data_IF_812876476863
#
_entry.id   IF_812876476863
#
_cell.length_a   1.000
_cell.length_b   1.000
_cell.length_c   1.000
_cell.angle_alpha   90.00
_cell.angle_beta   90.00
_cell.angle_gamma   90.00
#
_symmetry.space_group_name_H-M   'P 1'
#
loop_
_entity.id
_entity.type
_entity.pdbx_description
1 polymer ?
#
# COMPACT_ATOMS: atom_id res chain seq x y z
N UNK A 1 7.46 22.39 -8.01
CA UNK A 1 6.79 21.67 -8.89
C UNK A 1 5.62 22.18 -9.43
N UNK A 2 5.14 22.26 -10.95
CA UNK A 2 3.85 22.74 -11.22
C UNK A 2 3.78 21.94 -12.44
N UNK A 3 2.47 21.11 -12.03
CA UNK A 3 1.57 20.01 -12.82
C UNK A 3 0.25 20.71 -13.77
N UNK A 4 0.61 20.70 -14.76
CA UNK A 4 -0.61 21.75 -15.87
C UNK A 4 -1.33 20.03 -16.91
N UNK A 5 -2.44 20.26 -17.28
CA UNK A 5 -3.18 19.01 -16.67
C UNK A 5 -4.76 19.43 -17.55
N UNK A 6 -5.02 18.16 -19.04
CA UNK A 6 -6.61 18.32 -19.06
C UNK A 6 -6.88 16.90 -19.46
N UNK A 7 -8.11 16.81 -19.13
CA UNK A 7 -8.57 15.78 -19.61
C UNK A 7 -9.70 15.73 -20.67
N UNK A 8 -10.01 14.40 -21.04
CA UNK A 8 -11.49 14.41 -21.57
C UNK A 8 -12.32 12.88 -20.87
N UNK A 9 -13.47 13.16 -21.07
CA UNK A 9 -14.09 11.78 -20.68
C UNK A 9 -15.49 11.68 -21.26
N UNK A 10 -15.80 10.33 -21.92
CA UNK A 10 -16.79 9.83 -22.50
C UNK A 10 -17.58 9.03 -21.84
N UNK A 11 -18.73 9.03 -21.87
CA UNK A 11 -19.75 8.41 -20.79
C UNK A 11 -20.96 7.55 -21.74
N UNK A 12 -21.10 6.51 -22.11
CA UNK A 12 -22.22 5.89 -22.58
C UNK A 12 -23.18 4.73 -22.24
N UNK A 13 -23.90 4.99 -22.36
CA UNK A 13 -24.90 3.48 -21.97
C UNK A 13 -25.31 2.63 -23.14
N UNK A 14 -24.58 1.65 -23.10
CA UNK A 14 -25.02 0.61 -24.13
C UNK A 14 -26.51 -0.49 -23.68
N UNK A 15 -27.34 -0.30 -23.97
CA UNK A 15 -28.35 -1.20 -23.72
C UNK A 15 -29.01 -0.35 -22.23
N UNK A 16 -30.05 -1.27 -21.46
CA UNK A 16 -30.23 -0.85 -19.97
C UNK A 16 -29.40 -0.85 -18.94
N UNK A 17 -28.38 -2.16 -19.51
CA UNK A 17 -27.61 -2.99 -18.57
C UNK A 17 -26.00 -2.83 -18.66
N UNK A 18 -25.50 -2.06 -19.33
CA UNK A 18 -24.17 -1.70 -19.88
C UNK A 18 -23.84 -0.47 -19.74
N UNK A 19 -22.96 0.05 -19.49
CA UNK A 19 -22.09 0.94 -19.11
C UNK A 19 -20.81 1.35 -19.37
N UNK A 20 -20.57 2.02 -20.37
CA UNK A 20 -18.99 2.14 -20.76
C UNK A 20 -18.62 3.74 -20.22
N UNK A 21 -17.49 3.71 -19.41
CA UNK A 21 -16.55 4.95 -19.24
C UNK A 21 -15.50 5.01 -19.78
N UNK A 22 -15.27 5.81 -21.10
CA UNK A 22 -13.63 5.84 -21.43
C UNK A 22 -13.27 7.18 -21.16
N UNK A 23 -11.78 7.90 -20.25
CA UNK A 23 -10.91 8.47 -20.30
C UNK A 23 -9.58 8.88 -20.65
N UNK A 24 -9.15 9.86 -21.16
CA UNK A 24 -7.77 10.22 -21.59
C UNK A 24 -7.48 11.15 -20.66
N UNK A 25 -6.31 11.17 -19.59
CA UNK A 25 -5.79 12.73 -19.20
C UNK A 25 -4.63 12.31 -19.70
N UNK A 26 -4.27 13.96 -19.80
CA UNK A 26 -2.64 14.54 -20.26
C UNK A 26 -1.88 15.15 -19.20
N UNK A 27 -0.58 14.82 -18.25
CA UNK A 27 -0.21 15.88 -17.39
C UNK A 27 1.43 15.93 -18.17
N UNK A 28 1.38 17.29 -17.66
CA UNK A 28 2.82 17.89 -17.97
C UNK A 28 3.01 18.49 -16.76
N UNK A 29 4.56 18.03 -16.39
CA UNK A 29 5.12 18.22 -14.72
C UNK A 29 6.58 18.97 -15.39
N UNK A 30 6.29 19.53 -14.49
CA UNK A 30 7.92 20.56 -14.08
C UNK A 30 8.28 20.56 -12.78
N UNK A 31 9.43 20.16 -13.07
CA UNK A 31 10.61 20.48 -11.66
C UNK A 31 11.40 20.97 -12.05
N UNK A 32 11.49 21.64 -10.55
CA UNK A 32 12.62 22.81 -10.63
C UNK A 32 13.18 22.64 -8.70
N UNK A 33 14.08 22.23 -8.66
CA UNK A 33 14.86 22.05 -7.24
C UNK A 33 16.10 22.51 -7.27
N UNK A 34 16.75 22.82 -6.18
CA UNK A 34 17.75 23.03 -5.48
C UNK A 34 18.08 22.52 -3.98
N UNK A 35 19.30 21.42 -3.86
CA UNK A 35 19.40 21.24 -2.71
C UNK A 35 20.26 21.59 -1.86
N UNK A 36 20.61 21.31 -0.30
CA UNK A 36 21.76 21.61 0.59
C UNK A 36 22.23 20.63 1.55
N UNK A 37 23.44 20.37 0.42
CA UNK A 37 24.47 19.14 1.72
C UNK A 37 24.66 20.12 3.23
N UNK A 38 24.72 19.42 4.39
CA UNK A 38 25.21 20.19 5.63
C UNK A 38 26.29 19.32 5.98
N UNK A 39 27.31 19.72 6.39
CA UNK A 39 28.76 19.68 6.73
C UNK A 39 28.72 19.84 8.05
N UNK A 40 28.75 19.11 8.78
CA UNK A 40 28.48 18.68 10.50
C UNK A 40 30.38 19.00 11.22
N UNK A 41 31.07 18.92 10.23
CA UNK A 41 32.51 19.14 10.82
C UNK A 41 32.80 20.72 10.44
N UNK A 42 32.12 21.50 9.85
CA UNK A 42 32.35 22.51 9.47
C UNK A 42 31.21 23.69 9.63
N UNK A 43 30.03 22.82 10.29
CA UNK A 43 28.59 23.87 10.68
C UNK A 43 28.19 24.84 9.18
N UNK A 44 28.39 23.85 8.02
CA UNK A 44 28.76 24.90 6.75
C UNK A 44 27.52 24.03 5.87
N UNK A 45 26.74 24.96 5.42
CA UNK A 45 25.57 24.46 4.58
C UNK A 45 25.87 25.21 2.72
N UNK A 46 25.93 24.07 2.08
CA UNK A 46 26.07 24.41 0.77
C UNK A 46 25.15 24.25 0.08
N UNK A 47 24.83 24.81 -1.10
CA UNK A 47 23.74 25.19 -2.13
C UNK A 47 24.10 23.89 -2.56
N UNK A 48 23.14 22.79 -3.80
CA UNK A 48 23.47 22.09 -4.84
C UNK A 48 23.50 23.08 -5.95
N UNK A 49 23.89 22.43 -7.19
CA UNK A 49 23.27 23.24 -8.25
C UNK A 49 21.76 22.99 -8.51
N UNK A 50 21.30 23.68 -9.93
CA UNK A 50 19.85 23.77 -9.72
C UNK A 50 19.10 23.01 -10.54
N UNK A 51 18.55 22.11 -10.70
CA UNK A 51 17.83 20.92 -11.05
C UNK A 51 17.21 21.42 -12.08
N UNK A 52 16.35 21.15 -13.50
CA UNK A 52 14.99 20.89 -13.92
C UNK A 52 14.81 19.78 -14.33
N UNK A 53 13.58 19.18 -14.63
CA UNK A 53 12.90 18.32 -15.33
C UNK A 53 11.72 18.46 -15.64
N UNK A 54 11.31 17.81 -17.54
CA UNK A 54 9.89 18.06 -17.53
C UNK A 54 9.74 16.82 -17.96
N UNK A 55 8.67 16.28 -18.29
CA UNK A 55 7.90 15.27 -18.83
C UNK A 55 6.61 15.33 -18.85
N UNK A 56 5.84 14.40 -19.73
CA UNK A 56 4.38 14.79 -20.29
C UNK A 56 3.87 13.09 -20.13
N UNK A 57 3.23 12.56 -19.38
CA UNK A 57 2.56 11.38 -19.46
C UNK A 57 1.13 11.60 -19.87
N UNK A 58 0.46 10.41 -20.72
CA UNK A 58 -0.59 10.12 -20.84
C UNK A 58 -1.44 9.16 -19.89
N UNK A 59 -2.52 9.23 -19.50
CA UNK A 59 -3.39 8.57 -18.25
C UNK A 59 -4.54 7.96 -18.64
N UNK A 60 -4.99 6.97 -19.51
CA UNK A 60 -6.03 6.53 -20.35
C UNK A 60 -6.61 5.70 -19.52
N UNK A 61 -8.00 5.37 -19.21
CA UNK A 61 -8.89 5.09 -18.19
C UNK A 61 -10.05 4.49 -19.36
N UNK A 62 -10.61 3.10 -18.71
CA UNK A 62 -11.57 2.86 -19.84
C UNK A 62 -11.89 1.95 -18.52
N UNK A 63 -13.34 1.61 -17.99
CA UNK A 63 -14.26 1.21 -17.26
C UNK A 63 -15.95 0.63 -17.81
N UNK A 64 -16.10 -0.44 -17.54
CA UNK A 64 -16.93 -0.69 -18.23
C UNK A 64 -17.93 -1.51 -16.68
N UNK A 65 -18.64 -1.68 -16.67
CA UNK A 65 -20.26 -1.83 -15.57
C UNK A 65 -20.91 -2.46 -16.48
N UNK A 66 -21.18 -4.26 -16.34
CA UNK A 66 -22.28 -4.91 -17.12
C UNK A 66 -23.53 -5.17 -15.69
N UNK A 67 -24.37 -4.47 -15.54
CA UNK A 67 -25.48 -4.64 -14.54
C UNK A 67 -26.33 -6.12 -15.19
N UNK A 68 -25.98 -7.43 -15.25
CA UNK A 68 -26.28 -9.07 -15.12
C UNK A 68 -27.65 -9.00 -15.05
N UNK A 69 -27.99 -8.44 -13.56
CA UNK A 69 -29.30 -8.39 -13.19
C UNK A 69 -29.53 -7.70 -12.21
N UNK A 70 -30.61 -7.24 -11.82
CA UNK A 70 -31.02 -6.34 -10.55
C UNK A 70 -29.62 -6.99 -9.04
N UNK A 71 -29.26 -8.24 -8.93
CA UNK A 71 -28.20 -8.28 -7.81
C UNK A 71 -27.09 -8.96 -7.87
N UNK A 72 -27.01 -9.17 -9.79
CA UNK A 72 -25.51 -9.31 -10.09
C UNK A 72 -24.57 -8.47 -11.26
N UNK A 73 -23.41 -7.83 -10.96
CA UNK A 73 -22.84 -6.94 -11.15
C UNK A 73 -21.34 -7.50 -12.07
N UNK A 74 -20.81 -6.99 -13.16
CA UNK A 74 -19.83 -7.52 -13.52
C UNK A 74 -19.03 -6.19 -13.69
N UNK A 75 -17.54 -6.03 -13.55
CA UNK A 75 -16.55 -4.38 -13.58
C UNK A 75 -15.75 -4.83 -14.60
N UNK A 76 -15.08 -4.74 -15.24
CA UNK A 76 -13.93 -4.46 -15.88
C UNK A 76 -13.42 -3.52 -16.57
N UNK A 77 -12.07 -2.69 -15.72
CA UNK A 77 -11.07 -1.99 -15.73
C UNK A 77 -9.91 -1.77 -16.26
N UNK A 78 -9.20 -0.94 -17.39
CA UNK A 78 -8.11 -0.82 -17.65
C UNK A 78 -8.00 0.45 -17.24
N UNK A 79 -6.63 0.96 -16.67
CA UNK A 79 -6.33 2.42 -16.33
C UNK A 79 -4.41 2.19 -16.22
N UNK A 80 -4.10 3.54 -16.81
CA UNK A 80 -3.00 3.65 -16.64
C UNK A 80 -2.82 5.09 -15.17
N UNK A 81 -1.56 4.48 -14.87
CA UNK A 81 -1.28 5.42 -13.26
C UNK A 81 0.22 5.54 -13.17
N UNK A 82 0.43 6.98 -12.14
CA UNK A 82 1.74 7.15 -12.57
C UNK A 82 2.39 7.64 -10.95
N UNK A 83 3.49 6.75 -10.56
CA UNK A 83 3.93 7.51 -9.06
C UNK A 83 5.18 8.32 -9.61
N UNK A 84 5.11 9.79 -9.05
CA UNK A 84 6.17 10.60 -9.01
C UNK A 84 7.26 9.84 -7.87
N UNK A 85 8.05 10.52 -8.04
CA UNK A 85 9.30 10.46 -7.40
C UNK A 85 9.33 11.15 -6.02
N UNK A 86 9.96 11.07 -5.03
CA UNK A 86 9.46 11.25 -3.62
C UNK A 86 10.54 13.25 -3.97
N UNK A 87 10.52 13.85 -3.45
CA UNK A 87 11.30 15.61 -4.19
C UNK A 87 12.48 15.19 -3.12
N UNK A 88 12.18 14.44 -1.78
CA UNK A 88 13.74 14.25 -1.08
C UNK A 88 14.68 12.67 -2.05
N UNK A 89 14.02 12.73 -3.12
CA UNK A 89 14.58 11.16 -3.45
C UNK A 89 15.67 11.59 -4.56
N UNK A 90 14.58 12.92 -5.32
CA UNK A 90 15.38 14.09 -6.66
C UNK A 90 16.48 14.92 -6.38
N UNK A 91 16.15 15.24 -4.86
CA UNK A 91 17.33 16.16 -4.59
C UNK A 91 18.95 15.75 -4.17
N UNK A 92 19.63 15.72 -5.31
CA UNK A 92 21.15 15.25 -5.34
C UNK A 92 21.92 16.00 -4.22
N UNK A 93 20.96 15.77 -3.07
CA UNK A 93 21.64 16.02 -1.55
C UNK A 93 22.43 14.67 -1.43
N UNK A 94 23.82 15.60 -0.37
CA UNK A 94 24.51 14.62 0.29
C UNK A 94 24.42 14.42 1.73
N UNK A 95 23.78 13.29 2.09
CA UNK A 95 23.90 12.79 3.81
C UNK A 95 24.88 11.87 4.08
N UNK A 96 25.37 11.94 4.91
CA UNK A 96 26.72 11.45 5.84
C UNK A 96 26.41 11.12 7.35
N UNK A 97 26.25 10.06 7.67
CA UNK A 97 26.08 9.48 9.16
C UNK A 97 27.68 8.62 9.05
N UNK A 98 28.28 9.77 9.86
CA UNK A 98 29.61 9.52 10.36
C UNK A 98 29.82 8.19 11.75
N UNK A 99 28.84 8.45 12.38
CA UNK A 99 28.70 7.40 13.57
C UNK A 99 28.49 5.92 13.20
N UNK A 100 27.44 6.41 11.74
CA UNK A 100 27.56 4.61 11.26
C UNK A 100 28.37 4.62 10.39
N UNK A 101 28.99 5.67 9.50
CA UNK A 101 29.97 5.02 8.30
C UNK A 101 28.88 5.29 7.25
N UNK A 102 27.75 5.41 6.75
CA UNK A 102 26.56 5.68 5.96
C UNK A 102 26.95 6.83 5.26
N UNK A 103 26.24 6.81 3.64
CA UNK A 103 26.15 7.91 2.95
C UNK A 103 24.79 7.83 2.03
N UNK A 104 23.88 8.70 1.80
CA UNK A 104 23.07 8.60 1.29
C UNK A 104 22.85 9.86 0.72
N UNK A 105 22.66 9.46 -1.13
CA UNK A 105 22.45 10.60 -2.24
C UNK A 105 21.68 10.37 -2.93
N UNK A 106 20.73 11.63 -3.34
CA UNK A 106 19.68 11.84 -3.86
C UNK A 106 19.60 11.42 -5.27
N UNK A 107 18.66 10.94 -6.03
CA UNK A 107 18.71 11.13 -7.79
C UNK A 107 18.12 11.86 -9.06
N UNK A 108 18.71 13.25 -9.30
CA UNK A 108 17.58 13.73 -10.13
C UNK A 108 17.26 13.08 -11.64
N UNK A 109 17.96 11.72 -12.00
CA UNK A 109 17.71 11.21 -12.82
C UNK A 109 16.61 10.25 -13.03
N UNK A 110 15.45 10.27 -11.73
CA UNK A 110 14.41 9.39 -11.89
C UNK A 110 13.25 10.16 -12.33
N UNK A 111 12.91 9.22 -13.25
CA UNK A 111 11.60 8.82 -13.70
C UNK A 111 10.39 8.62 -13.10
N UNK A 112 9.20 8.94 -13.25
CA UNK A 112 8.04 8.33 -12.48
C UNK A 112 8.15 7.32 -12.89
N UNK A 113 7.64 6.16 -12.52
CA UNK A 113 6.79 4.50 -12.43
C UNK A 113 5.54 4.78 -12.97
N UNK A 114 5.29 4.22 -13.81
CA UNK A 114 4.01 4.05 -14.71
C UNK A 114 3.25 2.60 -14.33
N UNK A 115 1.59 2.29 -14.33
CA UNK A 115 1.49 1.01 -13.88
C UNK A 115 0.44 0.94 -14.99
N UNK A 116 0.39 -0.07 -15.52
CA UNK A 116 -0.71 -0.49 -16.37
C UNK A 116 -1.55 -1.56 -16.18
N UNK A 117 -2.92 -1.25 -15.12
CA UNK A 117 -3.44 -1.86 -14.48
C UNK A 117 -5.07 -2.18 -15.44
N UNK A 118 -5.24 -3.72 -15.22
CA UNK A 118 -6.33 -4.46 -15.30
C UNK A 118 -7.04 -4.94 -13.97
N UNK A 119 -8.55 -4.53 -13.89
CA UNK A 119 -8.98 -5.51 -12.99
C UNK A 119 -10.73 -5.88 -13.68
N UNK A 120 -10.78 -7.06 -12.93
CA UNK A 120 -12.14 -7.78 -13.62
C UNK A 120 -12.33 -7.86 -12.17
N UNK A 121 -14.47 -7.79 -12.09
CA UNK A 121 -15.09 -7.52 -10.44
C UNK A 121 -16.34 -8.41 -10.84
N UNK A 122 -16.80 -9.62 -10.47
CA UNK A 122 -17.81 -10.00 -10.29
C UNK A 122 -19.11 -9.61 -8.41
N UNK A 123 -19.60 -9.11 -8.53
CA UNK A 123 -20.48 -8.96 -7.20
C UNK A 123 -21.68 -9.48 -6.99
N UNK A 124 -22.19 -10.05 -6.38
CA UNK A 124 -23.76 -10.78 -6.23
C UNK A 124 -24.64 -9.96 -5.03
N UNK A 125 -25.03 -9.13 -5.19
CA UNK A 125 -26.10 -8.80 -3.54
C UNK A 125 -27.31 -9.29 -3.15
N UNK A 126 -27.33 -9.62 -1.93
CA UNK A 126 -27.99 -10.91 -1.56
C UNK A 126 -29.55 -9.68 -1.65
N UNK A 127 -30.63 -9.99 -1.36
CA UNK A 127 -32.22 -9.73 -0.92
C UNK A 127 -31.86 -8.79 -0.04
N UNK A 128 -31.40 -9.70 1.24
CA UNK A 128 -31.23 -9.15 2.84
C UNK A 128 -29.89 -7.95 2.21
N UNK A 129 -29.35 -7.77 3.84
CA UNK A 129 -28.14 -6.89 3.58
C UNK A 129 -27.20 -8.08 3.76
N UNK A 130 -26.19 -7.87 2.25
CA UNK A 130 -25.21 -8.73 1.96
C UNK A 130 -24.90 -8.56 0.50
N UNK A 131 -23.24 -8.71 0.49
CA UNK A 131 -23.00 -9.10 -0.73
C UNK A 131 -21.59 -10.30 -0.53
N UNK A 132 -21.46 -10.46 -1.36
CA UNK A 132 -20.03 -11.52 -2.31
C UNK A 132 -19.43 -10.91 -3.04
N UNK A 133 -18.33 -10.62 -2.84
CA UNK A 133 -17.50 -10.24 -4.17
C UNK A 133 -16.33 -10.97 -4.74
N UNK A 134 -15.78 -11.39 -5.75
CA UNK A 134 -14.79 -11.92 -6.58
C UNK A 134 -14.31 -10.80 -7.36
N UNK A 135 -12.62 -10.57 -7.23
CA UNK A 135 -11.82 -10.38 -8.44
C UNK A 135 -10.43 -10.46 -8.72
N UNK A 136 -10.27 -10.34 -9.98
CA UNK A 136 -8.59 -10.69 -10.10
C UNK A 136 -8.19 -9.02 -10.63
N UNK A 137 -6.92 -8.68 -10.95
CA UNK A 137 -6.13 -8.09 -10.98
C UNK A 137 -4.97 -8.37 -11.17
N UNK A 138 -4.66 -7.77 -12.17
CA UNK A 138 -2.90 -7.47 -13.42
C UNK A 138 -2.86 -6.20 -13.17
N UNK A 139 -1.41 -6.30 -12.79
CA UNK A 139 -0.27 -5.01 -12.83
C UNK A 139 0.70 -5.04 -13.43
N UNK A 140 1.43 -4.24 -14.57
CA UNK A 140 2.55 -4.12 -15.23
C UNK A 140 2.93 -2.83 -14.52
N UNK A 141 4.13 -2.90 -14.06
CA UNK A 141 4.66 -1.73 -13.61
C UNK A 141 6.22 -1.43 -13.88
N UNK A 142 6.32 -0.14 -14.62
CA UNK A 142 7.61 -0.09 -15.65
C UNK A 142 8.39 1.53 -14.65
N UNK A 143 9.76 1.24 -14.09
CA UNK A 143 10.37 2.30 -13.60
C UNK A 143 9.87 2.57 -12.15
N UNK A 144 9.91 1.17 -11.60
CA UNK A 144 9.64 1.16 -10.53
C UNK A 144 10.73 1.77 -9.75
N UNK A 145 10.38 2.53 -8.21
CA UNK A 145 11.59 2.83 -7.39
C UNK A 145 12.23 2.49 -6.29
N UNK A 146 13.23 2.32 -5.92
CA UNK A 146 13.66 1.67 -4.57
C UNK A 146 14.51 1.97 -4.42
N UNK A 147 15.35 1.84 -3.26
CA UNK A 147 17.13 2.35 -2.70
C UNK A 147 17.75 1.23 -3.23
N UNK A 148 18.74 1.95 -4.07
CA UNK A 148 19.96 0.62 -3.92
C UNK A 148 20.57 0.69 -2.73
N UNK A 149 21.11 -0.28 -2.24
CA UNK A 149 22.38 -0.71 -1.38
C UNK A 149 23.73 -0.89 -2.02
N UNK A 150 24.85 -0.32 -1.65
CA UNK A 150 26.13 -1.07 -1.56
C UNK A 150 26.64 -0.80 -0.74
N UNK A 151 28.03 -1.90 -0.54
CA UNK A 151 28.66 -2.06 0.82
C UNK A 151 30.02 -1.57 0.11
N UNK A 152 31.21 -0.90 0.70
CA UNK A 152 32.21 -0.29 0.57
C UNK A 152 32.24 0.58 -0.50
N UNK A 153 31.36 1.54 -0.58
CA UNK A 153 31.79 2.74 -1.44
C UNK A 153 32.58 3.69 -1.15
N UNK A 154 32.96 3.60 -2.33
CA UNK A 154 34.54 5.49 -1.98
C UNK A 154 33.87 6.63 -2.63
N UNK A 155 33.31 7.77 -1.95
CA UNK A 155 33.24 8.97 -2.12
C UNK A 155 33.80 9.52 -1.79
N UNK A 156 34.61 10.50 -2.23
CA UNK A 156 35.74 11.78 -2.09
C UNK A 156 36.87 11.27 -1.79
N UNK A 157 37.62 9.95 -1.99
CA UNK A 157 38.49 9.55 -1.45
C UNK A 157 38.01 8.98 -0.08
N UNK A 158 37.31 9.02 0.70
CA UNK A 158 36.25 8.42 1.80
C UNK A 158 35.56 7.25 1.40
N UNK A 159 35.92 5.58 2.20
CA UNK A 159 35.21 4.15 2.05
C UNK A 159 33.68 4.60 3.31
N UNK A 160 32.67 4.61 2.76
CA UNK A 160 32.02 3.97 3.73
C UNK A 160 31.24 2.47 3.47
N UNK A 161 30.90 2.45 4.42
CA UNK A 161 30.25 0.66 4.72
C UNK A 161 28.97 0.52 3.89
N UNK A 162 27.72 1.62 4.04
CA UNK A 162 27.06 1.49 3.55
C UNK A 162 26.33 2.89 2.67
N UNK A 163 26.13 2.74 1.37
CA UNK A 163 25.69 3.37 0.14
C UNK A 163 24.69 3.94 0.19
N UNK A 164 23.98 4.73 0.05
CA UNK A 164 22.17 4.11 -0.39
C UNK A 164 21.78 5.64 -1.62
N UNK A 165 21.23 4.72 -2.77
CA UNK A 165 20.81 5.92 -3.70
C UNK A 165 19.17 5.36 -3.97
N UNK A 166 18.17 6.27 -4.28
CA UNK A 166 16.86 5.72 -5.11
C UNK A 166 16.99 5.97 -6.61
N UNK A 167 16.86 4.39 -7.08
CA UNK A 167 17.03 4.15 -8.56
C UNK A 167 15.43 3.63 -8.95
N UNK A 168 15.40 3.82 -10.23
CA UNK A 168 14.05 3.12 -11.35
C UNK A 168 14.71 1.65 -11.52
N UNK A 169 14.44 0.91 -10.34
CA UNK A 169 15.00 -0.84 -10.28
C UNK A 169 14.60 -1.61 -11.61
N UNK A 170 14.20 -1.10 -12.90
CA UNK A 170 13.28 -1.86 -13.94
C UNK A 170 11.85 -2.17 -14.17
N UNK A 171 11.23 -3.24 -14.06
CA UNK A 171 9.94 -3.39 -14.46
C UNK A 171 9.57 -4.60 -13.41
N UNK A 172 8.41 -4.37 -12.88
CA UNK A 172 7.71 -5.48 -12.07
C UNK A 172 5.86 -5.84 -12.65
N UNK A 173 5.35 -7.21 -12.41
CA UNK A 173 4.76 -8.17 -12.62
C UNK A 173 4.21 -7.83 -11.61
N UNK A 174 2.69 -7.98 -11.44
CA UNK A 174 1.81 -8.58 -10.21
C UNK A 174 0.19 -8.53 -10.61
N UNK A 175 -0.19 -10.07 -10.05
CA UNK A 175 -1.23 -10.24 -10.16
C UNK A 175 -2.02 -10.67 -8.96
N UNK A 176 -3.33 -10.38 -8.92
CA UNK A 176 -4.01 -11.64 -7.38
C UNK A 176 -5.42 -11.55 -7.98
N UNK A 177 -5.89 -11.88 -6.64
CA UNK A 177 -7.16 -12.68 -6.70
C UNK A 177 -7.71 -12.11 -5.25
N UNK A 178 -8.97 -11.02 -5.20
CA UNK A 178 -9.59 -10.59 -4.39
C UNK A 178 -11.07 -11.53 -3.81
N UNK A 179 -11.28 -12.02 -2.68
CA UNK A 179 -12.45 -12.00 -2.12
C UNK A 179 -13.00 -11.25 -0.96
N UNK A 180 -14.57 -11.06 -1.10
CA UNK A 180 -15.18 -9.96 -0.46
C UNK A 180 -16.01 -11.26 0.04
N UNK A 181 -16.89 -11.15 1.62
CA UNK A 181 -18.06 -11.46 1.77
C UNK A 181 -18.58 -10.62 3.06
N UNK A 182 -19.75 -10.27 2.94
CA UNK A 182 -20.23 -9.58 3.91
C UNK A 182 -21.82 -9.64 4.19
N UNK A 183 -22.32 -10.39 5.45
CA UNK A 183 -23.73 -10.74 5.14
C UNK A 183 -24.22 -11.01 6.93
N UNK A 184 -25.24 -10.76 7.53
CA UNK A 184 -25.77 -10.92 9.05
C UNK A 184 -26.22 -12.49 8.52
N UNK A 185 -26.24 -13.46 9.53
CA UNK A 185 -26.98 -14.12 9.90
C UNK A 185 -28.78 -14.98 10.12
N UNK A 186 -29.24 -13.55 9.71
CA UNK A 186 -30.50 -13.52 9.81
C UNK A 186 -31.05 -14.67 8.53
N UNK A 187 -30.56 -15.09 7.26
CA UNK A 187 -30.59 -16.02 6.78
C UNK A 187 -30.66 -17.51 6.97
N UNK A 188 -29.98 -17.57 8.35
CA UNK A 188 -30.00 -19.43 9.00
C UNK A 188 -31.24 -19.04 9.92
N UNK A 189 -31.28 -18.00 10.35
CA UNK A 189 -32.65 -18.10 11.76
C UNK A 189 -32.72 -16.68 12.19
N UNK A 190 -33.87 -16.25 12.33
CA UNK A 190 -34.45 -15.04 12.47
C UNK A 190 -33.53 -13.79 13.65
N UNK A 191 -33.66 -14.86 14.99
CA UNK A 191 -32.79 -14.57 16.01
C UNK A 191 -31.48 -13.74 16.03
N UNK A 192 -30.86 -15.06 14.66
CA UNK A 192 -29.30 -14.51 14.28
C UNK A 192 -29.51 -12.76 13.46
N UNK A 193 -30.19 -12.22 12.89
CA UNK A 193 -30.27 -11.35 12.21
C UNK A 193 -29.35 -10.00 12.61
N UNK A 194 -29.51 -10.22 14.14
CA UNK A 194 -28.28 -8.87 14.59
C UNK A 194 -26.76 -9.23 14.36
N UNK A 195 -26.37 -10.79 13.99
CA UNK A 195 -24.86 -11.61 14.46
C UNK A 195 -24.58 -11.40 12.59
N UNK A 196 -23.46 -10.42 12.06
CA UNK A 196 -23.03 -10.66 10.87
C UNK A 196 -21.56 -11.05 11.24
N UNK A 197 -20.74 -10.90 9.98
CA UNK A 197 -19.72 -11.60 9.07
C UNK A 197 -18.87 -10.66 8.40
N UNK A 198 -18.40 -10.11 8.11
CA UNK A 198 -17.54 -9.26 7.40
C UNK A 198 -16.24 -10.21 7.33
N UNK A 199 -15.65 -10.32 6.13
CA UNK A 199 -14.38 -10.79 5.71
C UNK A 199 -13.89 -10.56 4.24
N UNK A 200 -12.72 -10.55 4.13
CA UNK A 200 -11.79 -9.93 3.00
C UNK A 200 -10.46 -11.35 3.01
N UNK A 201 -10.44 -11.37 1.72
CA UNK A 201 -8.81 -12.22 1.56
C UNK A 201 -8.61 -11.49 -0.01
N UNK A 202 -7.07 -11.51 0.06
CA UNK A 202 -6.36 -10.82 -0.95
C UNK A 202 -5.19 -12.29 -1.14
N UNK A 203 -4.82 -12.62 -2.14
CA UNK A 203 -3.56 -13.74 -2.44
C UNK A 203 -3.25 -12.12 -3.90
N UNK A 204 -2.04 -12.25 -3.95
CA UNK A 204 -1.16 -11.09 -4.53
C UNK A 204 0.36 -11.57 -4.71
N UNK A 205 0.66 -12.29 -6.06
CA UNK A 205 1.53 -12.52 -6.69
C UNK A 205 2.80 -11.72 -7.50
N UNK A 206 3.72 -11.07 -7.00
CA UNK A 206 4.47 -10.21 -7.20
C UNK A 206 6.03 -11.19 -8.00
N UNK A 207 6.10 -10.02 -9.11
CA UNK A 207 7.69 -10.72 -9.51
C UNK A 207 8.38 -9.42 -10.01
N UNK A 208 9.73 -9.29 -9.94
CA UNK A 208 10.17 -8.23 -10.06
C UNK A 208 11.48 -8.58 -11.60
N UNK A 209 11.07 -8.32 -12.26
CA UNK A 209 11.53 -8.20 -13.79
C UNK A 209 13.02 -7.30 -14.07
N UNK A 210 13.82 -7.57 -15.02
CA UNK A 210 14.80 -6.98 -15.38
C UNK A 210 15.79 -6.06 -14.48
N UNK A 211 15.97 -6.88 -12.94
CA UNK A 211 16.54 -5.77 -12.09
C UNK A 211 17.71 -5.44 -12.48
N UNK A 212 18.11 -4.26 -12.43
CA UNK A 212 19.10 -3.57 -13.00
C UNK A 212 19.98 -2.76 -11.96
N UNK A 213 20.05 -3.87 -10.82
CA UNK A 213 21.42 -2.96 -9.53
C UNK A 213 22.43 -3.96 -9.53
N UNK A 214 23.56 -3.07 -9.13
CA UNK A 214 25.13 -3.19 -9.20
C UNK A 214 25.01 -4.27 -7.83
N UNK A 215 25.80 -5.50 -8.27
CA UNK A 215 26.30 -6.43 -7.44
C UNK A 215 24.73 -7.25 -7.37
N UNK A 216 23.65 -7.37 -8.10
CA UNK A 216 22.30 -8.13 -7.87
C UNK A 216 21.91 -8.48 -9.27
N UNK A 217 22.36 -8.65 -10.29
CA UNK A 217 22.16 -8.45 -11.89
C UNK A 217 21.78 -10.22 -11.93
N UNK A 218 22.70 -10.68 -11.21
CA UNK A 218 22.31 -12.13 -11.44
C UNK A 218 21.12 -13.00 -10.57
N UNK A 219 20.30 -11.74 -10.15
CA UNK A 219 19.34 -12.30 -9.05
C UNK A 219 17.92 -12.46 -9.60
N UNK A 220 17.36 -12.98 -9.83
CA UNK A 220 15.80 -13.35 -10.28
C UNK A 220 14.63 -13.43 -9.61
N UNK A 221 13.61 -13.75 -9.98
CA UNK A 221 12.38 -13.67 -8.82
C UNK A 221 11.75 -13.18 -7.58
N UNK A 222 12.33 -11.91 -7.77
CA UNK A 222 12.53 -11.28 -6.48
C UNK A 222 11.11 -10.71 -6.37
N UNK A 223 10.57 -11.37 -5.04
CA UNK A 223 9.17 -10.29 -5.01
C UNK A 223 9.20 -8.44 -4.98
N UNK A 224 8.23 -7.92 -5.31
CA UNK A 224 8.30 -6.26 -5.52
C UNK A 224 8.13 -6.25 -3.53
N UNK A 225 9.06 -4.82 -3.45
CA UNK A 225 8.95 -4.41 -2.18
C UNK A 225 7.54 -3.78 -1.66
N UNK A 226 7.01 -4.18 -0.31
CA UNK A 226 6.08 -4.09 0.29
C UNK A 226 5.19 -4.26 -0.10
N UNK A 227 4.61 -5.75 -0.85
CA UNK A 227 3.72 -6.70 -1.42
C UNK A 227 3.57 -7.95 -0.81
N UNK A 228 3.10 -8.30 0.76
CA UNK A 228 2.70 -9.29 0.93
C UNK A 228 1.71 -10.11 0.24
N UNK A 229 2.37 -11.39 -0.05
CA UNK A 229 1.64 -12.40 -0.68
C UNK A 229 0.27 -12.65 -0.30
N UNK A 230 -0.45 -12.72 0.94
CA UNK A 230 -1.18 -13.08 1.50
C UNK A 230 -2.04 -11.92 2.91
N UNK A 231 -2.80 -11.02 2.48
CA UNK A 231 -3.82 -10.90 3.44
C UNK A 231 -5.01 -10.76 3.63
N UNK A 232 -5.20 -11.13 4.78
CA UNK A 232 -7.41 -11.37 4.86
C UNK A 232 -7.06 -10.56 6.44
N UNK A 233 -8.79 -9.81 5.86
CA UNK A 233 -9.32 -9.29 7.11
C UNK A 233 -10.82 -10.21 7.62
N UNK A 234 -11.13 -10.48 8.83
CA UNK A 234 -12.32 -11.11 9.24
C UNK A 234 -13.00 -10.52 10.70
N UNK A 235 -14.05 -9.86 10.45
CA UNK A 235 -14.78 -9.10 11.18
C UNK A 235 -16.36 -9.99 11.67
N UNK A 236 -16.73 -10.80 13.24
CA UNK A 236 -18.04 -11.07 13.65
C UNK A 236 -18.39 -9.91 14.30
N UNK A 237 -19.35 -9.51 13.84
CA UNK A 237 -20.11 -8.05 14.88
C UNK A 237 -21.78 -8.82 15.39
N UNK A 238 -21.68 -8.06 16.19
CA UNK A 238 -23.56 -8.07 16.76
C UNK A 238 -23.95 -6.31 17.15
N UNK A 239 -24.96 -6.65 16.56
CA UNK A 239 -25.82 -5.00 16.97
C UNK A 239 -27.22 -5.28 16.86
N UNK A 240 -27.55 -5.06 18.47
CA UNK A 240 -29.15 -4.96 18.66
C UNK A 240 -29.08 -3.87 19.73
N UNK A 241 -30.46 -3.22 19.61
CA UNK A 241 -30.63 -2.21 20.28
C UNK A 241 -29.76 -1.51 21.19
N UNK A 242 -28.88 -0.55 20.56
CA UNK A 242 -27.71 0.10 20.98
C UNK A 242 -26.46 -0.52 21.40
N UNK A 243 -26.33 -1.58 21.50
CA UNK A 243 -25.08 -2.56 22.06
C UNK A 243 -25.09 -2.97 20.54
N UNK A 244 -23.24 -2.34 19.98
CA UNK A 244 -22.72 -3.12 18.94
C UNK A 244 -21.24 -3.78 20.04
N UNK A 245 -21.46 -4.64 19.34
CA UNK A 245 -19.71 -5.69 19.89
C UNK A 245 -19.19 -5.97 18.57
N UNK A 246 -17.90 -5.71 18.31
CA UNK A 246 -17.09 -6.36 16.99
C UNK A 246 -15.92 -6.87 17.45
N UNK A 247 -15.36 -8.09 16.90
CA UNK A 247 -14.25 -8.80 17.01
C UNK A 247 -13.65 -8.73 15.61
N UNK A 248 -12.58 -7.63 15.74
CA UNK A 248 -11.56 -8.12 14.12
C UNK A 248 -10.66 -8.86 14.02
N UNK A 249 -10.28 -9.49 12.77
CA UNK A 249 -8.82 -10.19 12.98
C UNK A 249 -8.37 -9.47 11.59
N UNK A 250 -7.04 -9.29 11.39
CA UNK A 250 -5.74 -8.78 10.58
C UNK A 250 -4.76 -9.86 10.56
N UNK A 251 -4.62 -10.10 8.80
CA UNK A 251 -3.49 -10.88 8.79
C UNK A 251 -2.64 -10.29 7.64
N UNK A 252 -1.12 -10.60 7.35
CA UNK A 252 -0.15 -10.10 6.71
C UNK A 252 0.80 -10.90 6.70
N UNK A 253 0.82 -11.69 5.33
CA UNK A 253 2.19 -13.05 5.40
C UNK A 253 3.63 -11.54 5.03
N UNK A 254 4.31 -11.72 5.41
CA UNK A 254 5.76 -11.34 5.67
C UNK A 254 6.23 -11.15 4.19
N UNK A 255 6.83 -9.87 3.88
CA UNK A 255 7.34 -9.40 2.56
C UNK A 255 8.30 -8.60 2.78
N UNK A 256 9.40 -8.32 1.75
CA UNK A 256 10.72 -7.50 1.64
C UNK A 256 10.20 -5.77 1.90
N UNK A 257 10.77 -5.44 2.79
CA UNK A 257 10.56 -4.11 3.49
C UNK A 257 11.89 -3.15 2.93
N UNK A 258 12.92 -3.94 2.66
CA UNK A 258 13.99 -3.21 2.37
C UNK A 258 14.63 -4.13 1.50
N UNK A 259 15.49 -3.65 0.34
CA UNK A 259 16.07 -4.41 -0.67
C UNK A 259 17.58 -4.35 -0.07
N UNK A 260 18.65 -5.13 0.36
CA UNK A 260 19.90 -4.79 0.79
C UNK A 260 20.93 -4.79 -0.46
N UNK A 261 22.28 -5.25 -0.18
CA UNK A 261 23.18 -5.11 -1.47
C UNK A 261 22.95 -6.89 -2.14
N UNK A 262 22.42 -7.61 -1.49
CA UNK A 262 21.84 -9.39 -1.66
C UNK A 262 20.65 -9.55 -0.84
N UNK A 263 20.23 -10.52 -1.57
CA UNK A 263 19.07 -10.94 -0.88
C UNK A 263 19.63 -11.54 0.53
N UNK A 264 20.75 -12.15 0.66
CA UNK A 264 20.95 -12.47 2.36
C UNK A 264 20.87 -11.30 3.28
N UNK A 265 21.03 -10.08 2.49
CA UNK A 265 20.76 -8.70 3.24
C UNK A 265 19.28 -8.16 3.36
N UNK A 266 18.42 -8.46 2.59
CA UNK A 266 17.19 -7.92 2.74
C UNK A 266 16.48 -7.85 3.52
N UNK A 267 15.83 -7.03 4.00
CA UNK A 267 15.48 -6.72 5.13
C UNK A 267 13.39 -7.49 5.08
N UNK A 268 12.76 -8.23 5.93
CA UNK A 268 11.41 -8.85 5.63
C UNK A 268 10.75 -8.30 6.62
N UNK A 269 9.75 -7.43 6.99
CA UNK A 269 8.71 -7.41 7.60
C UNK A 269 8.19 -8.51 8.10
N UNK A 270 8.22 -8.84 9.13
CA UNK A 270 7.52 -10.59 9.38
C UNK A 270 6.11 -10.53 9.58
N UNK A 271 5.41 -12.11 8.93
CA UNK A 271 4.14 -11.78 8.95
C UNK A 271 3.31 -11.50 10.14
N UNK A 272 2.15 -10.84 10.12
CA UNK A 272 1.54 -9.83 11.42
C UNK A 272 -0.32 -10.61 10.93
N UNK A 273 -0.60 -11.20 12.88
CA UNK A 273 -1.71 -11.32 12.88
C UNK A 273 -2.32 -10.33 14.37
N UNK A 274 -3.44 -9.59 13.63
CA UNK A 274 -3.62 -8.90 14.79
C UNK A 274 -5.19 -9.03 15.06
N UNK A 275 -5.53 -9.01 16.38
CA UNK A 275 -7.01 -9.38 16.68
C UNK A 275 -7.21 -7.89 17.90
N UNK A 276 -8.58 -7.83 17.25
CA UNK A 276 -9.09 -6.30 18.42
C UNK A 276 -10.44 -6.71 18.17
N UNK A 277 -11.07 -6.00 20.11
CA UNK A 277 -11.98 -6.33 19.88
C UNK A 277 -12.82 -4.87 20.09
N UNK A 278 -14.22 -4.20 19.87
CA UNK A 278 -14.59 -3.34 20.03
C UNK A 278 -15.71 -3.37 20.56
N UNK A 279 -16.52 -2.90 22.02
CA UNK A 279 -17.92 -2.75 22.17
C UNK A 279 -18.29 -1.14 22.88
N UNK A 280 -19.53 -1.06 22.42
CA UNK A 280 -20.32 0.18 22.66
C UNK A 280 -21.79 0.13 22.77
N UNK A 281 -22.14 0.39 24.06
CA UNK A 281 -23.52 0.67 24.26
C UNK A 281 -24.08 2.03 24.52
N UNK A 282 -24.81 2.45 23.33
CA UNK A 282 -25.98 4.13 23.30
C UNK A 282 -27.32 3.94 23.70
N UNK A 283 -27.56 4.81 24.56
CA UNK A 283 -28.81 5.02 25.22
C UNK A 283 -29.01 6.44 25.42
N UNK A 284 -30.36 6.48 25.77
CA UNK A 284 -31.31 7.69 26.08
C UNK A 284 -31.70 8.41 24.86
N UNK A 285 -32.56 9.12 24.54
CA UNK A 285 -33.64 9.79 23.47
C UNK A 285 -33.33 11.40 22.97
N UNK A 286 -33.15 12.39 24.35
CA UNK A 286 -32.80 13.14 24.01
C UNK A 286 -30.86 14.08 24.03
N UNK A 287 -30.89 13.13 24.91
CA UNK A 287 -29.41 13.26 25.27
C UNK A 287 -28.89 11.62 24.95
N UNK A 288 -27.71 11.69 24.17
CA UNK A 288 -27.26 10.33 23.44
C UNK A 288 -26.13 10.20 24.39
N UNK A 289 -26.26 9.10 25.52
CA UNK A 289 -24.86 8.76 25.75
C UNK A 289 -24.33 7.39 25.62
N UNK A 290 -23.32 7.32 24.94
CA UNK A 290 -22.52 5.96 24.51
C UNK A 290 -21.35 5.80 25.07
N UNK A 291 -21.46 4.96 25.91
CA UNK A 291 -20.19 3.62 26.95
C UNK A 291 -19.39 3.22 25.76
N UNK A 292 -18.16 3.20 25.65
CA UNK A 292 -17.20 2.31 24.49
C UNK A 292 -16.30 1.57 25.58
N UNK A 293 -15.71 0.68 24.97
CA UNK A 293 -14.47 0.18 25.13
C UNK A 293 -13.72 -0.64 23.91
N UNK A 294 -12.72 -0.55 24.14
CA UNK A 294 -11.94 -1.46 23.37
C UNK A 294 -10.43 -2.22 23.73
N UNK A 295 -10.35 -3.31 23.03
CA UNK A 295 -8.68 -3.80 23.65
C UNK A 295 -8.51 -4.23 21.64
N UNK A 296 -7.38 -3.44 21.71
CA UNK A 296 -5.99 -3.43 20.62
C UNK A 296 -5.03 -4.62 20.77
N UNK A 297 -4.89 -5.32 19.69
CA UNK A 297 -3.32 -6.33 19.73
C UNK A 297 -3.68 -7.39 20.51
N UNK A 298 -5.27 -7.91 20.21
CA UNK A 298 -5.29 -9.01 21.95
C UNK A 298 -4.15 -10.01 21.91
N UNK A 299 -3.83 -10.93 20.15
CA UNK A 299 -2.82 -11.57 20.33
C UNK A 299 -1.01 -11.32 20.83
N UNK A 300 -0.92 -9.68 21.14
CA UNK A 300 0.18 -9.54 21.61
C UNK A 300 1.47 -9.31 20.37
N UNK A 301 1.49 -9.19 19.42
CA UNK A 301 1.55 -9.42 17.83
C UNK A 301 2.65 -8.38 18.21
N UNK A 302 3.97 -8.70 17.71
CA UNK A 302 5.58 -7.65 17.66
C UNK A 302 5.21 -7.15 16.85
N UNK A 303 5.76 -5.72 16.34
CA UNK A 303 6.61 -6.01 15.56
C UNK A 303 8.28 -6.37 15.21
N UNK A 304 8.05 -6.87 14.02
CA UNK A 304 9.82 -7.99 14.12
C UNK A 304 9.86 -7.75 12.58
N UNK A 305 10.99 -7.22 12.31
CA UNK A 305 11.71 -7.17 11.28
C UNK A 305 13.01 -8.37 11.30
N UNK A 306 13.21 -9.02 10.45
CA UNK A 306 14.57 -10.33 10.20
C UNK A 306 15.25 -9.62 8.77
N UNK A 307 16.63 -10.66 8.65
CA UNK A 307 17.50 -9.98 7.42
C UNK A 307 17.47 -11.11 6.50
N UNK A 308 17.13 -11.57 5.75
CA UNK A 308 16.91 -12.87 4.52
C UNK A 308 16.19 -13.83 5.11
N UNK A 309 16.56 -14.29 6.44
CA UNK A 309 16.10 -16.10 6.50
C UNK A 309 15.29 -15.60 8.27
N UNK A 310 14.24 -16.49 8.68
CA UNK A 310 12.98 -16.33 9.75
C UNK A 310 13.91 -16.16 10.92
N UNK A 311 15.25 -16.64 11.00
CA UNK A 311 15.91 -16.99 12.29
C UNK A 311 16.70 -15.72 12.47
N UNK A 312 17.05 -14.70 11.96
CA UNK A 312 17.61 -13.68 11.91
C UNK A 312 16.99 -12.31 11.85
N UNK A 313 16.66 -12.16 13.14
CA UNK A 313 15.81 -11.34 13.74
C UNK A 313 16.73 -10.14 13.79
N UNK A 314 16.12 -8.91 13.08
CA UNK A 314 16.87 -7.61 13.51
C UNK A 314 16.57 -7.08 14.16
N UNK A 315 14.83 -6.79 14.58
CA UNK A 315 14.96 -5.61 15.70
C UNK A 315 12.84 -6.42 15.86
N UNK A 316 12.60 -6.70 17.12
CA UNK A 316 11.57 -7.20 17.60
C UNK A 316 10.79 -6.18 18.88
N UNK A 317 9.91 -5.50 18.57
CA UNK A 317 9.15 -4.43 19.67
C UNK A 317 7.85 -5.31 20.29
N UNK A 318 7.59 -5.14 21.60
CA UNK A 318 6.43 -5.63 21.79
C UNK A 318 5.64 -4.17 22.19
N UNK A 319 5.12 -3.96 21.71
CA UNK A 319 3.92 -2.90 22.24
C UNK A 319 2.50 -3.47 23.12
N UNK A 320 2.50 -4.76 23.82
CA UNK A 320 1.44 -5.08 24.23
C UNK A 320 0.04 -5.24 23.86
N UNK A 321 -0.71 -5.24 24.39
CA UNK A 321 -2.57 -4.92 24.64
C UNK A 321 -2.48 -3.95 24.94
N UNK A 322 -3.15 -2.99 24.14
CA UNK A 322 -3.64 -1.76 24.14
C UNK A 322 -5.21 -1.66 24.80
N UNK A 323 -5.64 -1.11 25.52
CA UNK A 323 -7.10 -0.95 26.26
C UNK A 323 -7.35 0.34 26.29
N UNK A 324 -8.45 0.72 25.97
CA UNK A 324 -9.22 1.99 25.98
C UNK A 324 -11.02 2.02 26.49
N UNK A 325 -11.42 3.32 27.12
CA UNK A 325 -12.48 2.79 27.43
C UNK A 325 -13.24 4.31 27.90
N UNK A 326 -14.40 4.72 27.52
CA UNK A 326 -14.70 6.35 27.46
C UNK A 326 -16.37 6.03 27.61
N UNK A 327 -16.84 7.62 27.61
CA UNK A 327 -17.86 7.66 27.97
C UNK A 327 -17.83 9.17 26.39
N UNK A 328 -19.15 9.03 25.34
CA UNK A 328 -19.19 10.00 24.49
C UNK A 328 -20.87 10.43 25.09
N UNK A 329 -20.99 12.30 24.77
CA UNK A 329 -22.41 12.71 25.29
C UNK A 329 -22.79 13.62 23.76
N UNK A 330 -24.15 13.34 23.32
CA UNK A 330 -24.46 13.82 22.21
C UNK A 330 -25.48 14.92 22.71
N UNK A 331 -25.76 15.88 22.23
CA UNK A 331 -26.86 16.65 23.17
C UNK A 331 -27.94 16.82 21.76
#
# INVERSE_FOLDING_TARGET
>A
ETVSSGYVRFDHKFASDINLMAGLRMEHTSLRYTGRNYDDETDKTTKTGRMTNSYVNFLPSILVKWDVNDDFKIRGSYTQTLSRPKYSALVPSVNINRGDNEIKIGNSDLKPTISYNFDLSADYYFKSVGLVSAGFFYKKIDDFIVDQVLTNYEYQGTEYTRFTQPKNAGNANLWGLEFSYQRDFGFIAPALKYVGFYGTYTYTHSRVEDFNFEGRENESGLSLPGSPEHTANASLYFEKGGLNVRLSYNFASDFIDEMGPSTFYDRYYDAVNYMDVNASYTFGKKVKMTFYAEANNLLNQPLRYYQGTKDRTMQAEYYGVRMNAGLKISF
#
